data_IF_053788176744
#
_entry.id   IF_053788176744
#
_cell.length_a   1.000
_cell.length_b   1.000
_cell.length_c   1.000
_cell.angle_alpha   90.00
_cell.angle_beta   90.00
_cell.angle_gamma   90.00
#
_symmetry.space_group_name_H-M   'P 1'
#
loop_
_entity.id
_entity.type
_entity.pdbx_description
1 polymer ?
#
# COMPACT_ATOMS: atom_id res chain seq x y z
N UNK A 1 2.15 20.12 -3.83
CA UNK A 1 2.04 18.13 -3.77
C UNK A 1 3.96 18.30 -3.38
N UNK A 2 4.11 18.00 -2.22
CA UNK A 2 5.51 17.44 -1.85
C UNK A 2 5.88 17.02 -2.30
N UNK A 3 7.20 16.56 -2.54
CA UNK A 3 8.43 15.40 -3.42
C UNK A 3 7.85 14.11 -2.51
N UNK A 4 7.44 14.47 -1.27
CA UNK A 4 7.02 12.75 -0.36
C UNK A 4 5.89 12.70 -1.61
N UNK A 5 4.96 13.08 -1.50
CA UNK A 5 3.44 12.82 -2.23
C UNK A 5 3.74 11.81 -3.74
N UNK A 6 4.77 13.07 -4.54
CA UNK A 6 5.17 12.33 -5.68
C UNK A 6 5.49 10.90 -5.26
N UNK A 7 6.69 10.78 -4.92
CA UNK A 7 7.06 9.66 -4.21
C UNK A 7 6.17 8.46 -3.97
N UNK A 8 5.58 8.44 -2.95
CA UNK A 8 4.37 7.46 -2.74
C UNK A 8 3.66 7.23 -3.40
N UNK A 9 2.71 8.16 -4.29
CA UNK A 9 1.95 7.89 -5.47
C UNK A 9 2.79 7.07 -6.75
N UNK A 10 3.81 7.61 -6.91
CA UNK A 10 4.32 6.79 -7.63
C UNK A 10 4.91 5.17 -7.71
N UNK A 11 5.57 5.37 -6.23
CA UNK A 11 6.06 4.19 -5.20
C UNK A 11 5.05 2.79 -5.56
N UNK A 12 3.66 3.65 -5.48
CA UNK A 12 2.77 2.43 -5.11
C UNK A 12 1.93 1.93 -6.58
N UNK A 13 1.83 3.19 -7.61
CA UNK A 13 1.36 2.80 -8.69
C UNK A 13 2.24 2.25 -9.55
N UNK A 14 3.14 1.91 -9.54
CA UNK A 14 4.42 1.55 -10.29
C UNK A 14 4.49 -0.22 -10.90
N UNK A 15 4.69 -0.66 -11.70
CA UNK A 15 4.96 -2.35 -11.85
C UNK A 15 6.39 -2.56 -10.70
N UNK A 16 6.02 -3.83 -10.04
CA UNK A 16 6.76 -4.29 -9.31
C UNK A 16 6.04 -4.95 -8.08
N UNK A 17 6.85 -5.82 -7.18
CA UNK A 17 6.49 -6.56 -6.03
C UNK A 17 6.08 -5.94 -5.21
N UNK A 18 4.49 -6.50 -4.67
CA UNK A 18 4.72 -5.47 -3.63
C UNK A 18 5.54 -5.06 -2.36
N UNK A 19 6.57 -6.24 -1.81
CA UNK A 19 7.24 -6.08 -0.79
C UNK A 19 8.01 -5.30 -0.88
N UNK A 20 8.83 -5.31 -2.31
CA UNK A 20 9.84 -4.02 -2.53
C UNK A 20 9.09 -2.74 -2.81
N UNK A 21 7.92 -2.64 -3.05
CA UNK A 21 7.42 -1.01 -3.34
C UNK A 21 7.79 -0.80 -1.65
N UNK A 22 6.93 -1.85 -0.74
CA UNK A 22 6.88 -1.65 0.84
C UNK A 22 8.24 -1.27 1.51
N UNK A 23 9.22 -1.93 0.80
CA UNK A 23 10.62 -1.51 1.77
C UNK A 23 11.30 -0.20 0.93
N UNK A 24 10.79 0.04 -0.16
CA UNK A 24 11.25 1.65 -1.04
C UNK A 24 10.44 2.98 0.14
N UNK A 25 8.83 1.92 0.71
CA UNK A 25 8.15 3.14 1.06
C UNK A 25 8.72 3.75 2.90
N UNK A 26 9.54 2.16 3.13
CA UNK A 26 10.05 1.99 4.68
C UNK A 26 11.38 3.10 4.62
N UNK A 27 11.81 2.76 3.44
CA UNK A 27 13.29 3.92 3.52
C UNK A 27 12.86 5.44 3.62
N UNK A 28 11.39 5.85 2.93
CA UNK A 28 10.90 6.99 3.20
C UNK A 28 10.54 7.73 4.85
N UNK A 29 10.34 6.49 5.23
CA UNK A 29 9.60 6.70 6.69
C UNK A 29 10.49 6.19 8.28
N UNK A 30 11.53 5.83 7.44
CA UNK A 30 12.49 5.16 8.71
C UNK A 30 13.44 6.58 9.09
N UNK A 31 14.02 6.39 10.04
CA UNK A 31 15.29 7.24 10.54
C UNK A 31 16.35 6.32 9.85
N UNK A 32 17.50 6.71 10.26
CA UNK A 32 19.09 6.60 10.28
C UNK A 32 19.25 4.51 10.90
N UNK A 33 18.66 4.68 12.43
CA UNK A 33 18.64 3.35 12.95
C UNK A 33 17.86 2.51 12.30
N UNK A 34 17.04 2.40 11.23
CA UNK A 34 15.89 1.69 10.79
C UNK A 34 14.86 1.58 11.59
N UNK A 35 14.34 2.58 12.05
CA UNK A 35 13.16 2.79 12.87
C UNK A 35 11.98 3.13 12.24
N UNK A 36 11.15 3.10 12.12
CA UNK A 36 9.94 4.14 11.71
C UNK A 36 9.88 5.15 12.52
N UNK A 37 9.78 6.19 11.84
CA UNK A 37 9.27 8.14 12.02
C UNK A 37 7.75 7.93 12.04
N UNK A 38 6.97 8.13 13.48
CA UNK A 38 5.62 7.99 13.57
C UNK A 38 4.80 9.19 12.83
N UNK A 39 5.26 10.35 12.91
CA UNK A 39 5.40 11.21 11.61
C UNK A 39 5.15 10.90 10.58
N UNK A 40 6.22 10.69 9.85
CA UNK A 40 6.15 10.26 8.77
C UNK A 40 5.47 9.02 7.73
N UNK A 41 5.26 8.20 8.76
CA UNK A 41 3.98 6.89 8.46
C UNK A 41 3.06 7.29 8.56
N UNK A 42 2.33 8.38 9.47
CA UNK A 42 1.45 9.35 9.11
C UNK A 42 1.04 10.09 8.04
N UNK A 43 2.06 10.65 7.33
CA UNK A 43 2.00 11.35 5.86
C UNK A 43 1.40 10.32 5.14
N UNK A 44 2.42 8.90 5.19
CA UNK A 44 2.58 8.10 4.40
C UNK A 44 1.23 7.52 3.88
N UNK A 45 0.65 7.74 5.47
CA UNK A 45 -1.01 7.29 5.34
C UNK A 45 -2.11 7.61 4.91
N UNK A 46 -1.68 8.70 4.67
CA UNK A 46 -2.37 10.14 3.93
C UNK A 46 -2.53 10.03 3.24
N UNK A 47 -1.05 9.95 2.43
CA UNK A 47 -1.18 9.89 0.54
C UNK A 47 -1.67 8.82 0.29
N UNK A 48 -1.41 7.68 0.68
CA UNK A 48 -1.58 6.80 0.23
C UNK A 48 -3.36 6.08 0.04
N UNK A 49 -3.79 6.48 0.98
CA UNK A 49 -4.89 6.62 1.61
C UNK A 49 -5.62 7.53 -0.02
N UNK A 50 -5.40 8.76 0.23
CA UNK A 50 -5.38 9.72 -1.29
C UNK A 50 -5.80 9.20 -2.34
N UNK A 51 -5.12 8.20 -2.89
CA UNK A 51 -4.94 7.95 -4.05
C UNK A 51 -6.63 6.74 -3.98
N UNK A 52 -6.63 6.16 -3.15
CA UNK A 52 -7.88 5.28 -2.97
C UNK A 52 -9.18 6.09 -3.23
N UNK A 53 -9.29 7.29 -2.52
CA UNK A 53 -9.96 8.42 -2.79
C UNK A 53 -10.50 9.11 -3.55
N UNK A 54 -9.16 9.12 -4.72
CA UNK A 54 -9.05 9.93 -6.04
C UNK A 54 -9.56 9.10 -6.83
N UNK A 55 -9.97 7.64 -6.74
CA UNK A 55 -11.11 6.84 -7.83
C UNK A 55 -12.17 6.39 -6.66
N UNK A 56 -12.72 7.26 -5.89
CA UNK A 56 -13.90 7.31 -5.58
C UNK A 56 -14.42 6.44 -4.16
N UNK A 57 -13.13 6.11 -3.98
CA UNK A 57 -13.24 4.77 -2.90
C UNK A 57 -13.24 5.49 -1.45
N UNK A 58 -13.14 6.75 -1.33
CA UNK A 58 -12.97 7.15 0.00
C UNK A 58 -13.93 7.13 1.42
N UNK A 59 -15.59 6.74 1.20
CA UNK A 59 -16.14 6.19 2.03
C UNK A 59 -15.89 4.62 2.84
N UNK A 60 -14.91 4.10 2.11
CA UNK A 60 -14.23 2.78 2.42
C UNK A 60 -12.84 2.45 2.44
N UNK A 61 -12.29 3.63 2.02
CA UNK A 61 -10.39 3.43 2.57
C UNK A 61 -9.79 4.95 2.74
N UNK A 62 -10.67 5.83 3.08
CA UNK A 62 -10.58 7.70 3.11
C UNK A 62 -9.98 7.44 5.00
N UNK A 63 -8.97 8.25 5.01
CA UNK A 63 -8.07 9.02 5.74
C UNK A 63 -9.11 8.77 7.24
N UNK A 64 -8.58 8.30 8.49
CA UNK A 64 -9.01 8.39 9.32
C UNK A 64 -8.09 8.49 10.54
N UNK A 65 -8.11 9.25 11.99
CA UNK A 65 -7.35 8.90 12.55
C UNK A 65 -7.03 7.75 13.43
N UNK A 66 -8.04 6.97 13.66
CA UNK A 66 -7.84 5.36 13.54
C UNK A 66 -7.08 4.31 12.75
N UNK A 67 -6.96 5.27 11.57
CA UNK A 67 -6.13 4.38 10.77
C UNK A 67 -5.03 3.91 10.78
N UNK A 68 -4.24 4.60 11.41
CA UNK A 68 -3.29 5.06 11.96
C UNK A 68 -2.35 3.59 13.04
N UNK A 69 -3.82 3.51 14.19
CA UNK A 69 -3.95 2.65 14.94
C UNK A 69 -4.43 0.97 14.43
N UNK A 70 -4.27 1.06 13.55
CA UNK A 70 -5.38 -0.37 12.58
C UNK A 70 -3.79 -0.92 11.79
N UNK A 71 -2.81 -0.10 12.22
CA UNK A 71 -1.46 -0.68 11.74
C UNK A 71 -0.64 -0.75 12.71
N UNK A 72 -0.50 0.26 13.39
CA UNK A 72 0.87 -0.05 14.53
C UNK A 72 0.38 0.97 15.88
N UNK A 73 1.13 0.63 16.65
CA UNK A 73 0.19 1.59 18.37
C UNK A 73 2.13 2.84 18.36
N UNK A 74 1.49 3.86 18.76
CA UNK A 74 2.68 5.35 18.40
C UNK A 74 3.49 4.94 19.19
N UNK A 75 3.55 4.50 20.47
CA UNK A 75 5.27 4.02 20.84
C UNK A 75 5.76 2.94 20.44
N UNK A 76 5.62 2.03 19.42
CA UNK A 76 6.03 1.04 19.04
C UNK A 76 7.18 1.20 18.14
N UNK A 77 7.93 0.73 18.25
CA UNK A 77 9.34 0.13 17.50
C UNK A 77 9.33 -0.26 16.24
N UNK A 78 8.54 0.27 15.20
CA UNK A 78 8.65 -0.34 14.08
C UNK A 78 9.94 -0.50 13.26
N UNK A 79 10.41 -1.62 12.81
CA UNK A 79 11.72 -1.86 12.03
C UNK A 79 10.65 -2.65 10.61
N UNK A 80 11.63 -2.51 9.56
CA UNK A 80 11.32 -2.99 8.10
C UNK A 80 10.74 -4.70 7.97
N UNK A 81 11.28 -5.21 9.27
CA UNK A 81 10.74 -6.81 9.24
C UNK A 81 8.76 -6.52 9.63
N UNK A 82 8.97 -6.34 10.73
CA UNK A 82 7.73 -5.57 11.42
C UNK A 82 6.80 -4.82 10.59
N UNK A 83 7.30 -3.93 9.94
CA UNK A 83 6.15 -3.20 8.93
C UNK A 83 5.96 -3.87 8.00
N UNK A 84 6.49 -5.13 7.14
CA UNK A 84 6.51 -5.86 5.81
C UNK A 84 5.09 -6.87 6.79
N UNK A 85 5.42 -7.20 7.84
CA UNK A 85 4.63 -8.56 8.36
C UNK A 85 3.11 -7.93 8.64
N UNK A 86 3.56 -6.66 9.28
CA UNK A 86 1.78 -6.37 9.56
C UNK A 86 0.89 -5.98 7.83
N UNK A 87 1.62 -5.24 7.07
CA UNK A 87 1.31 -5.14 5.49
C UNK A 87 0.81 -5.95 4.79
N UNK A 88 1.26 -6.91 4.90
CA UNK A 88 1.29 -8.24 4.33
C UNK A 88 0.91 -9.43 5.10
N UNK A 89 0.14 -9.27 6.14
CA UNK A 89 -0.46 -9.99 6.59
C UNK A 89 -2.00 -10.78 6.33
N UNK A 90 -2.37 -11.52 6.53
CA UNK A 90 -3.98 -11.92 6.51
C UNK A 90 -4.40 -11.88 7.33
N UNK A 91 -5.90 -11.70 7.69
CA UNK A 91 -6.35 -9.99 6.50
C UNK A 91 -5.25 -9.09 7.08
N UNK A 92 -4.77 -7.92 6.33
CA UNK A 92 -4.04 -7.01 6.47
C UNK A 92 -4.72 -5.75 6.95
N UNK A 93 -3.91 -4.80 7.58
CA UNK A 93 -4.92 -3.83 7.99
C UNK A 93 -6.19 -3.44 6.76
N UNK A 94 -7.22 -2.62 7.37
CA UNK A 94 -8.26 -2.69 6.89
C UNK A 94 -8.71 -1.48 5.85
N UNK A 95 -7.37 -0.25 6.60
CA UNK A 95 -7.40 0.63 5.63
C UNK A 95 -6.41 0.63 4.30
N UNK A 96 -5.67 -0.31 4.54
CA UNK A 96 -4.90 -0.99 3.25
C UNK A 96 -5.08 -1.56 2.62
N UNK A 97 -6.29 -2.36 2.67
CA UNK A 97 -6.66 -3.71 1.99
C UNK A 97 -6.62 -3.50 0.20
N UNK A 98 -7.61 -1.96 -0.16
CA UNK A 98 -6.96 -1.83 -1.36
C UNK A 98 -6.01 -2.07 -1.94
N UNK A 99 -5.05 -1.47 -1.34
CA UNK A 99 -3.75 -2.13 -2.30
C UNK A 99 -3.13 -3.07 -2.52
N UNK A 100 -3.03 -4.49 -1.72
CA UNK A 100 -3.29 -5.78 -2.64
C UNK A 100 -4.00 -5.54 -3.38
N UNK A 101 -5.32 -5.67 -3.30
CA UNK A 101 -6.31 -5.75 -4.38
C UNK A 101 -5.24 -4.85 -5.80
N UNK A 102 -5.21 -3.47 -5.59
CA UNK A 102 -4.67 -2.95 -6.63
C UNK A 102 -3.46 -4.00 -7.32
N UNK A 103 -2.67 -4.35 -7.02
CA UNK A 103 -1.42 -5.30 -7.00
C UNK A 103 -2.09 -6.53 -7.58
N UNK A 104 -3.25 -7.62 -6.77
CA UNK A 104 -3.28 -8.63 -7.67
C UNK A 104 -3.95 -7.73 -9.22
N UNK A 105 -4.97 -7.04 -9.52
CA UNK A 105 -5.56 -6.87 -10.31
C UNK A 105 -4.73 -6.57 -11.61
N UNK A 106 -3.59 -5.85 -11.71
CA UNK A 106 -2.70 -5.28 -12.09
C UNK A 106 -1.34 -6.82 -12.66
N UNK A 107 -1.95 -7.52 -11.51
CA UNK A 107 -1.17 -8.90 -11.98
C UNK A 107 -1.75 -10.10 -12.79
N UNK A 108 -3.22 -9.75 -13.06
CA UNK A 108 -3.89 -10.27 -13.59
C UNK A 108 -4.58 -10.08 -14.98
N UNK A 109 -3.88 -9.01 -15.12
CA UNK A 109 -4.25 -8.45 -16.67
C UNK A 109 -3.82 -8.78 -17.73
N UNK A 110 -2.49 -9.22 -17.49
CA UNK A 110 -1.61 -9.79 -18.38
C UNK A 110 -1.35 -11.44 -18.43
N UNK A 111 -2.34 -11.71 -17.41
CA UNK A 111 -2.21 -13.49 -17.79
C UNK A 111 -2.68 -14.10 -19.14
N UNK A 112 -2.13 -15.06 -19.51
CA UNK A 112 -1.81 -15.35 -20.88
C UNK A 112 -3.21 -17.06 -20.27
N UNK A 113 -4.39 -16.92 -20.85
CA UNK A 113 -5.75 -17.92 -20.70
C UNK A 113 -5.63 -18.47 -21.93
N UNK A 114 -5.21 -20.31 -21.47
CA UNK A 114 -5.00 -20.75 -22.76
C UNK A 114 -6.49 -21.57 -23.01
N UNK A 115 -7.31 -20.86 -22.80
CA UNK A 115 -8.66 -20.97 -22.96
C UNK A 115 -9.71 -19.37 -22.73
N UNK A 116 -10.95 -19.97 -23.24
CA UNK A 116 -11.69 -18.56 -23.65
C UNK A 116 -12.37 -18.59 -21.69
N UNK A 117 -11.67 -17.63 -21.47
CA UNK A 117 -12.01 -17.04 -19.85
C UNK A 117 -13.41 -16.40 -19.56
N UNK A 118 -14.26 -16.79 -18.73
CA UNK A 118 -15.45 -16.35 -18.89
C UNK A 118 -15.86 -15.07 -18.67
N UNK A 119 -14.63 -14.01 -17.79
CA UNK A 119 -14.69 -13.44 -17.27
C UNK A 119 -14.60 -12.33 -17.99
N UNK A 120 -13.47 -13.00 -19.08
CA UNK A 120 -12.48 -11.81 -20.42
C UNK A 120 -13.01 -11.79 -21.24
N UNK A 121 -14.25 -13.00 -21.88
CA UNK A 121 -14.34 -13.54 -23.31
C UNK A 121 -13.45 -13.51 -24.37
N UNK A 122 -12.05 -12.82 -23.91
CA UNK A 122 -11.24 -13.46 -24.90
C UNK A 122 -10.00 -14.96 -24.57
N UNK A 123 -9.64 -15.47 -25.89
CA UNK A 123 -8.55 -16.00 -25.93
C UNK A 123 -7.83 -15.29 -26.06
N UNK A 124 -6.48 -15.12 -24.71
CA UNK A 124 -5.19 -14.13 -25.21
C UNK A 124 -4.61 -14.37 -23.52
#
# INVERSE_FOLDING_TARGET
LTVFSIKIALATICAGKLVDKLRYVFSQISDSTGIMEWDKFSDYLQQVLSLATAVFEGPTFGYSETALQQCFQKDQKVNLNMFLDVLMSDPCPPCLMWLPLLHRMASVEHVYHPVICDACQVFG
#
